data_IF_416567679069
#
_entry.id   IF_416567679069
#
_cell.length_a   1.000
_cell.length_b   1.000
_cell.length_c   1.000
_cell.angle_alpha   90.00
_cell.angle_beta   90.00
_cell.angle_gamma   90.00
#
_symmetry.space_group_name_H-M   'P 1'
#
loop_
_entity.id
_entity.type
_entity.pdbx_description
1 polymer ?
#
# COMPACT_ATOMS: atom_id res chain seq x y z
N UNK A 1 -31.41 -25.96 -2.49
CA UNK A 1 -32.07 -26.13 -1.25
C UNK A 1 -31.21 -25.20 -0.81
N UNK A 2 -31.30 -24.37 0.04
CA UNK A 2 -30.65 -23.42 1.09
C UNK A 2 -29.51 -23.59 1.41
N UNK A 3 -29.00 -24.82 1.94
CA UNK A 3 -27.04 -25.35 2.14
C UNK A 3 -26.50 -25.20 1.23
N UNK A 4 -26.76 -25.59 0.25
CA UNK A 4 -26.04 -25.44 -1.11
C UNK A 4 -25.69 -24.43 -1.44
N UNK A 5 -26.83 -22.92 -1.32
CA UNK A 5 -26.46 -21.93 -1.55
C UNK A 5 -25.47 -21.05 -0.23
N UNK A 6 -25.44 -22.06 0.93
CA UNK A 6 -24.95 -21.08 1.86
C UNK A 6 -23.67 -21.59 1.91
N UNK A 7 -23.63 -22.96 1.40
CA UNK A 7 -21.61 -23.34 1.17
C UNK A 7 -21.18 -22.47 0.16
N UNK A 8 -21.91 -22.15 -0.99
CA UNK A 8 -21.35 -21.63 -1.76
C UNK A 8 -20.96 -20.06 -1.67
N UNK A 9 -21.72 -19.24 -0.69
CA UNK A 9 -21.72 -17.77 -0.41
C UNK A 9 -20.58 -18.49 0.96
N UNK A 10 -20.20 -19.24 1.55
CA UNK A 10 -18.91 -19.35 2.38
C UNK A 10 -17.41 -19.50 1.54
N UNK A 11 -17.34 -20.23 0.38
CA UNK A 11 -16.73 -20.71 -0.26
C UNK A 11 -16.10 -19.14 -0.91
N UNK A 12 -17.02 -18.43 -1.31
CA UNK A 12 -17.03 -17.15 -2.41
C UNK A 12 -16.31 -16.29 -1.11
N UNK A 13 -16.69 -16.02 0.26
CA UNK A 13 -16.01 -15.50 0.91
C UNK A 13 -14.32 -15.64 1.06
N UNK A 14 -14.34 -17.05 1.22
CA UNK A 14 -12.90 -17.48 1.59
C UNK A 14 -12.16 -17.53 0.31
N UNK A 15 -12.67 -17.49 -0.67
CA UNK A 15 -11.99 -17.03 -2.06
C UNK A 15 -11.49 -15.37 -2.15
N UNK A 16 -12.16 -14.62 -1.61
CA UNK A 16 -12.42 -13.15 -1.45
C UNK A 16 -11.31 -12.84 -0.39
N UNK A 17 -11.38 -13.45 0.83
CA UNK A 17 -10.32 -12.98 1.86
C UNK A 17 -8.70 -13.75 1.32
N UNK A 18 -8.83 -14.65 0.56
CA UNK A 18 -7.12 -15.39 0.25
C UNK A 18 -7.14 -14.81 -1.46
N UNK A 19 -7.76 -14.07 -1.85
CA UNK A 19 -7.21 -13.66 -3.07
C UNK A 19 -7.72 -12.39 -4.29
N UNK A 20 -9.43 -12.47 -3.49
CA UNK A 20 -10.18 -11.14 -4.17
C UNK A 20 -9.53 -9.84 -4.33
N UNK A 21 -9.93 -9.44 -4.68
CA UNK A 21 -9.79 -8.18 -5.48
C UNK A 21 -10.83 -6.93 -5.63
N UNK A 22 -11.28 -5.90 -4.90
CA UNK A 22 -11.60 -4.60 -4.59
C UNK A 22 -11.61 -3.37 -5.21
N UNK A 23 -11.90 -2.91 -6.16
CA UNK A 23 -11.49 -1.18 -6.67
C UNK A 23 -12.53 -0.38 -5.73
N UNK A 24 -12.35 -0.18 -4.87
CA UNK A 24 -12.65 1.22 -4.06
C UNK A 24 -12.51 2.87 -4.35
N UNK A 25 -13.43 3.28 -4.69
CA UNK A 25 -13.64 4.78 -5.23
C UNK A 25 -13.33 5.64 -3.93
N UNK A 26 -12.05 6.15 -3.90
CA UNK A 26 -12.62 7.10 -2.51
C UNK A 26 -13.05 8.47 -2.59
N UNK A 27 -13.87 8.71 -1.51
CA UNK A 27 -14.73 9.91 -0.93
C UNK A 27 -14.02 11.09 -1.21
N UNK A 28 -14.36 12.08 -2.42
CA UNK A 28 -13.54 13.20 -2.48
C UNK A 28 -14.75 14.27 -1.45
N UNK A 29 -14.82 13.98 -0.31
CA UNK A 29 -15.28 14.88 0.97
C UNK A 29 -14.55 14.93 1.84
N UNK A 30 -14.87 15.58 2.86
CA UNK A 30 -14.10 15.43 4.05
C UNK A 30 -14.89 14.62 5.30
N UNK A 31 -15.53 13.07 4.08
CA UNK A 31 -15.43 12.31 5.46
C UNK A 31 -15.06 11.10 4.51
N UNK A 32 -14.05 10.53 5.50
CA UNK A 32 -13.75 9.15 5.22
C UNK A 32 -14.38 8.26 4.42
N UNK A 33 -13.69 7.58 3.89
CA UNK A 33 -14.37 6.37 2.80
C UNK A 33 -14.31 4.87 4.16
N UNK A 34 -15.31 4.54 4.20
CA UNK A 34 -15.29 3.54 5.22
C UNK A 34 -15.04 2.09 3.87
N UNK A 35 -14.22 1.44 4.21
CA UNK A 35 -14.59 0.03 4.65
C UNK A 35 -15.15 -0.77 5.18
N UNK A 36 -15.81 -1.87 4.39
CA UNK A 36 -17.05 -2.76 5.42
C UNK A 36 -16.47 -4.15 5.32
N UNK A 37 -17.00 -4.78 6.59
CA UNK A 37 -16.64 -6.46 6.61
C UNK A 37 -18.44 -6.72 6.75
N UNK A 38 -18.79 -7.40 5.75
CA UNK A 38 -20.71 -8.11 5.72
C UNK A 38 -20.18 -9.14 6.58
N UNK A 39 -20.52 -10.00 7.55
CA UNK A 39 -20.87 -10.84 8.30
C UNK A 39 -22.05 -11.90 7.23
N UNK A 40 -21.50 -12.88 6.67
CA UNK A 40 -21.78 -13.98 6.10
C UNK A 40 -22.16 -13.12 4.36
N UNK A 41 -21.69 -12.27 4.06
CA UNK A 41 -21.92 -11.89 3.21
C UNK A 41 -21.23 -11.20 1.85
N UNK A 42 -20.77 -11.34 0.95
CA UNK A 42 -20.46 -10.88 0.27
C UNK A 42 -19.82 -9.26 -0.17
N UNK A 43 -20.45 -8.49 -0.09
CA UNK A 43 -20.85 -7.24 -0.06
C UNK A 43 -19.34 -6.38 0.93
N UNK A 44 -18.90 -7.24 1.58
CA UNK A 44 -18.11 -6.00 2.63
C UNK A 44 -16.57 -5.55 1.46
N UNK A 45 -16.60 -4.57 1.67
CA UNK A 45 -15.15 -4.08 0.57
C UNK A 45 -13.91 -4.47 1.37
N UNK A 46 -13.43 -4.74 2.85
CA UNK A 46 -12.24 -4.81 3.50
C UNK A 46 -12.56 -6.49 3.45
N UNK A 47 -12.69 -7.48 2.67
CA UNK A 47 -12.84 -8.73 2.54
C UNK A 47 -12.03 -9.51 1.24
N UNK A 48 -11.44 -8.45 0.47
CA UNK A 48 -10.98 -8.59 -0.66
C UNK A 48 -9.59 -8.29 -0.22
N UNK A 49 -8.32 -9.15 -0.38
CA UNK A 49 -6.94 -9.37 -0.23
C UNK A 49 -6.37 -8.02 -0.78
N UNK A 50 -6.89 -7.31 -2.41
CA UNK A 50 -6.25 -6.73 -2.54
C UNK A 50 -7.40 -6.11 -3.22
N UNK A 51 -6.98 -3.84 -2.24
CA UNK A 51 -8.37 -3.43 -2.69
C UNK A 51 -7.15 -1.98 -3.15
N UNK A 52 -7.95 -1.47 -4.29
CA UNK A 52 -7.52 -0.68 -5.13
C UNK A 52 -8.36 0.64 -4.89
N UNK A 53 -7.73 1.70 -4.37
CA UNK A 53 -8.02 2.88 -4.16
C UNK A 53 -7.95 3.75 -5.44
N UNK A 54 -9.36 4.34 -6.12
CA UNK A 54 -9.39 5.37 -7.12
C UNK A 54 -9.88 6.34 -7.39
N UNK A 55 -10.60 7.18 -8.08
CA UNK A 55 -11.21 8.11 -7.86
C UNK A 55 -9.75 9.42 -7.86
N UNK A 56 -10.65 10.71 -8.37
CA UNK A 56 -10.36 11.80 -8.17
C UNK A 56 -10.25 12.50 -6.88
N UNK A 57 -8.77 12.88 -6.01
CA UNK A 57 -9.30 13.71 -4.75
C UNK A 57 -8.68 14.72 -4.98
N UNK A 58 -9.44 16.07 -4.27
CA UNK A 58 -8.74 17.53 -4.10
C UNK A 58 -8.57 18.04 -2.70
N UNK A 59 -8.22 16.78 -2.28
CA UNK A 59 -7.34 17.29 -0.81
C UNK A 59 -6.96 16.00 0.08
N UNK A 60 -6.32 15.53 1.22
CA UNK A 60 -5.82 14.43 2.05
C UNK A 60 -7.70 13.88 2.53
N UNK A 61 -7.15 12.47 2.21
CA UNK A 61 -8.12 11.67 2.09
C UNK A 61 -7.93 10.77 3.10
N UNK A 62 -9.30 10.11 3.88
CA UNK A 62 -8.58 8.99 5.15
C UNK A 62 -9.34 7.81 4.48
N UNK A 63 -9.34 6.94 4.68
CA UNK A 63 -9.52 5.72 4.43
C UNK A 63 -9.54 4.85 5.87
N UNK A 64 -10.73 4.35 6.26
CA UNK A 64 -10.95 3.66 7.43
C UNK A 64 -10.93 1.60 7.01
N UNK A 65 -10.85 0.99 8.31
CA UNK A 65 -11.24 -0.45 8.23
C UNK A 65 -11.95 -0.32 9.73
N UNK A 66 -12.92 -1.67 9.51
CA UNK A 66 -13.11 -1.48 10.90
C UNK A 66 -12.54 -1.79 11.91
N UNK A 67 -12.86 -1.75 13.47
CA UNK A 67 -12.12 -2.41 14.56
C UNK A 67 -12.64 -3.67 14.32
N UNK A 68 -11.57 -4.14 15.58
CA UNK A 68 -11.03 -5.79 15.70
C UNK A 68 -11.16 -6.36 14.42
N UNK A 69 -10.58 -6.12 13.05
CA UNK A 69 -10.25 -6.77 12.02
C UNK A 69 -8.74 -6.84 12.16
N UNK A 70 -8.26 -8.58 12.00
CA UNK A 70 -7.18 -8.94 12.19
C UNK A 70 -6.75 -9.69 10.80
N UNK A 71 -6.27 -9.09 9.82
CA UNK A 71 -6.01 -9.31 8.32
C UNK A 71 -4.72 -8.51 7.63
N UNK A 72 -3.79 -9.29 6.72
CA UNK A 72 -3.30 -8.31 5.61
C UNK A 72 -3.97 -7.94 4.28
N UNK A 73 -3.32 -6.98 3.62
CA UNK A 73 -3.93 -6.67 2.72
C UNK A 73 -2.94 -6.03 1.90
N UNK A 74 -3.53 -5.97 0.28
CA UNK A 74 -2.37 -5.77 -0.54
C UNK A 74 -3.28 -3.83 -0.83
N UNK A 75 -2.96 -2.77 -0.51
CA UNK A 75 -3.36 -1.77 -0.74
C UNK A 75 -2.83 -1.03 -2.20
N UNK A 76 -3.51 -0.69 -2.99
CA UNK A 76 -2.97 -0.11 -4.33
C UNK A 76 -3.58 1.67 -4.38
N UNK A 77 -2.76 2.37 -4.15
CA UNK A 77 -2.99 3.72 -4.67
C UNK A 77 -3.25 3.91 -6.11
N UNK A 78 -4.63 3.99 -6.10
CA UNK A 78 -4.82 4.26 -8.04
C UNK A 78 -5.18 5.84 -8.11
N UNK A 79 -5.50 6.23 -6.49
CA UNK A 79 -6.53 8.17 -6.75
C UNK A 79 -5.05 8.55 -7.53
N UNK A 80 -6.46 9.96 -8.28
CA UNK A 80 -5.74 10.88 -9.06
C UNK A 80 -5.65 12.38 -7.70
N UNK A 81 -4.39 13.13 -8.19
CA UNK A 81 -3.86 14.47 -7.28
C UNK A 81 -3.18 13.93 -6.64
N UNK A 82 -2.70 15.25 -6.32
CA UNK A 82 -1.32 15.07 -5.19
C UNK A 82 -1.61 15.64 -4.01
N UNK A 83 -2.53 14.58 -3.66
CA UNK A 83 -2.59 14.72 -1.87
C UNK A 83 -2.57 13.51 -1.32
N UNK A 84 -2.18 13.26 0.06
CA UNK A 84 -2.17 12.32 0.91
C UNK A 84 -2.92 11.17 1.34
N UNK A 85 -3.23 9.93 1.43
CA UNK A 85 -4.36 9.01 1.51
C UNK A 85 -3.97 8.48 2.87
N UNK A 86 -4.47 8.67 4.05
CA UNK A 86 -4.49 8.10 5.08
C UNK A 86 -5.56 6.84 5.21
N UNK A 87 -4.38 5.73 5.76
CA UNK A 87 -5.28 4.32 6.30
C UNK A 87 -5.03 4.16 7.94
N UNK A 88 -6.74 3.90 8.15
CA UNK A 88 -6.39 3.84 9.99
C UNK A 88 -7.37 2.97 10.21
N UNK A 89 -8.07 2.41 11.27
CA UNK A 89 -8.93 2.21 12.02
C UNK A 89 -9.80 3.25 12.32
N UNK A 90 -11.87 2.90 12.26
CA UNK A 90 -12.80 3.45 11.98
C UNK A 90 -12.20 4.48 13.20
N UNK A 91 -12.20 4.11 14.08
CA UNK A 91 -11.70 5.64 15.70
C UNK A 91 -10.77 4.72 16.51
N UNK A 92 -10.21 4.97 17.88
CA UNK A 92 -9.22 4.62 18.67
C UNK A 92 -7.77 5.64 17.91
N UNK A 93 -7.03 5.19 18.25
CA UNK A 93 -5.36 6.04 18.67
C UNK A 93 -4.33 5.02 18.07
N UNK A 94 -4.79 3.63 17.56
CA UNK A 94 -3.85 2.56 16.77
C UNK A 94 -3.09 3.26 15.36
N UNK A 95 -2.10 2.64 15.34
CA UNK A 95 -0.83 3.02 14.65
C UNK A 95 -1.69 3.37 13.02
N UNK A 96 -1.24 4.19 12.16
CA UNK A 96 -1.75 4.55 10.59
C UNK A 96 -0.61 4.49 9.75
N UNK A 97 -0.94 4.07 8.54
CA UNK A 97 0.09 4.23 7.04
C UNK A 97 -0.43 4.83 6.60
N UNK A 98 0.25 5.97 6.49
CA UNK A 98 0.11 6.88 4.75
C UNK A 98 0.70 6.72 3.63
N UNK A 99 -0.09 7.07 2.66
CA UNK A 99 0.33 7.55 1.18
C UNK A 99 0.81 8.90 1.15
N UNK A 100 2.24 9.11 0.67
CA UNK A 100 2.42 10.50 0.40
C UNK A 100 1.47 11.31 -0.76
N UNK A 101 1.60 12.61 -1.27
CA UNK A 101 0.71 12.92 -2.05
C UNK A 101 0.58 12.48 -3.33
N UNK A 102 2.44 12.08 -3.51
CA UNK A 102 3.27 11.68 -4.61
C UNK A 102 2.78 10.24 -5.46
N UNK A 103 2.45 9.12 -4.12
CA UNK A 103 3.05 7.82 -3.96
C UNK A 103 1.93 7.35 -4.38
N UNK A 104 2.26 6.24 -5.47
CA UNK A 104 0.97 6.00 -6.57
C UNK A 104 1.62 4.36 -6.47
N UNK A 105 1.79 4.08 -5.41
CA UNK A 105 2.18 2.79 -5.22
C UNK A 105 0.79 1.83 -4.72
N UNK A 106 1.50 0.36 -4.49
CA UNK A 106 0.75 -0.52 -3.21
C UNK A 106 1.62 -0.87 -2.14
N UNK A 107 1.19 -1.15 -1.12
CA UNK A 107 1.75 -1.51 0.01
C UNK A 107 1.36 -2.63 0.31
N UNK A 108 1.90 -3.30 1.48
CA UNK A 108 1.51 -4.52 2.13
C UNK A 108 1.25 -4.41 3.34
N UNK A 109 -0.04 -4.14 3.72
CA UNK A 109 -0.31 -3.88 5.21
C UNK A 109 -0.87 -4.89 5.90
N UNK A 110 -0.94 -4.93 7.28
CA UNK A 110 -1.43 -5.54 8.46
C UNK A 110 -2.40 -4.73 9.12
N UNK A 111 -3.42 -5.57 9.31
CA UNK A 111 -4.15 -4.95 11.22
C UNK A 111 -4.13 -6.14 12.41
N UNK A 112 -3.74 -5.46 13.53
CA UNK A 112 -3.45 -6.47 14.37
C UNK A 112 -5.10 -6.69 15.58
N UNK A 113 -6.25 -6.47 14.88
CA UNK A 113 -7.49 -6.57 15.47
C UNK A 113 -7.33 -6.12 17.38
N UNK A 114 -6.38 -4.72 17.39
CA UNK A 114 -6.66 -4.91 18.90
C UNK A 114 -7.79 -4.32 18.74
N UNK A 115 -8.50 -4.56 20.00
CA UNK A 115 -10.28 -4.11 20.41
C UNK A 115 -10.07 -2.27 20.98
N UNK A 116 -10.65 -1.45 20.56
CA UNK A 116 -10.58 -0.14 20.72
C UNK A 116 -9.50 0.69 19.62
N UNK A 117 -8.50 0.16 19.70
CA UNK A 117 -7.38 0.91 18.87
C UNK A 117 -6.55 -0.48 17.85
N UNK A 118 -7.27 -0.64 17.46
CA UNK A 118 -7.00 -1.96 15.67
C UNK A 118 -6.22 -0.36 14.99
N UNK A 119 -4.64 -0.96 15.32
CA UNK A 119 -3.40 -0.60 13.90
C UNK A 119 -3.27 -1.20 12.98
N UNK A 120 -2.71 0.33 11.79
CA UNK A 120 -2.65 -0.52 10.89
C UNK A 120 -1.35 -0.25 10.60
N UNK A 121 -0.47 -1.27 10.06
CA UNK A 121 0.61 -1.24 10.19
C UNK A 121 1.56 -1.63 8.52
N UNK A 122 2.43 -0.56 8.05
CA UNK A 122 3.24 -1.03 6.81
C UNK A 122 3.97 -2.27 7.28
N UNK A 123 4.40 -3.27 6.49
CA UNK A 123 5.11 -4.28 6.30
C UNK A 123 6.70 -4.00 5.92
N UNK A 124 6.52 -2.54 5.50
CA UNK A 124 7.89 -2.05 4.73
C UNK A 124 8.44 -3.05 3.93
N UNK A 125 7.75 -3.94 2.91
CA UNK A 125 7.83 -4.66 1.58
C UNK A 125 8.30 -4.00 0.76
N UNK A 126 9.49 -4.10 0.02
CA UNK A 126 9.64 -3.11 -0.52
C UNK A 126 10.83 -1.45 -0.17
N UNK A 127 10.30 -1.20 0.70
CA UNK A 127 10.81 0.25 1.54
C UNK A 127 12.87 -0.58 1.30
N UNK A 128 13.09 0.38 0.80
CA UNK A 128 14.82 0.44 0.49
C UNK A 128 15.42 -0.09 -0.55
N UNK A 129 14.61 -1.09 -1.44
CA UNK A 129 14.94 -1.74 -2.73
C UNK A 129 15.49 -0.91 -3.40
N UNK A 130 16.69 -1.17 -4.11
CA UNK A 130 17.35 -0.34 -5.33
C UNK A 130 16.87 -0.91 -6.54
N UNK A 131 16.24 0.65 -7.28
CA UNK A 131 15.14 0.30 -8.38
C UNK A 131 16.53 0.20 -9.78
N UNK A 132 16.04 -0.75 -10.88
CA UNK A 132 17.16 -0.46 -11.89
C UNK A 132 16.92 0.66 -12.80
N UNK A 133 16.03 1.48 -12.73
CA UNK A 133 15.89 2.54 -13.49
C UNK A 133 15.87 4.36 -12.57
N UNK A 134 15.54 3.94 -11.09
CA UNK A 134 15.59 5.01 -10.49
C UNK A 134 16.54 6.10 -10.04
N UNK A 135 16.82 7.08 -9.95
CA UNK A 135 17.90 7.98 -9.42
C UNK A 135 17.77 7.70 -7.52
N UNK A 136 18.66 6.96 -7.01
CA UNK A 136 19.06 6.98 -5.86
C UNK A 136 20.64 7.03 -5.07
N UNK A 137 19.99 7.72 -3.96
CA UNK A 137 20.98 8.15 -3.07
C UNK A 137 21.26 6.86 -1.95
N UNK A 138 22.38 5.90 -2.24
CA UNK A 138 22.71 5.02 -1.22
C UNK A 138 23.34 5.23 -0.37
N UNK A 139 22.93 5.56 1.30
CA UNK A 139 23.45 6.21 2.12
C UNK A 139 24.16 4.66 2.98
N UNK A 140 25.41 4.74 3.51
CA UNK A 140 25.72 3.49 4.58
C UNK A 140 25.80 2.37 3.40
N UNK A 141 26.33 2.29 2.66
CA UNK A 141 26.07 0.87 1.36
C UNK A 141 27.41 0.56 1.10
N UNK A 142 28.10 -0.36 1.16
CA UNK A 142 29.29 -1.36 0.44
C UNK A 142 28.54 -1.84 -0.81
N UNK A 143 29.66 -1.22 -1.69
CA UNK A 143 29.66 -2.04 -3.15
C UNK A 143 30.72 -2.64 -3.07
N UNK A 144 30.65 -4.07 -3.46
CA UNK A 144 31.31 -5.23 -3.60
C UNK A 144 31.68 -5.04 -5.17
N UNK A 145 32.74 -4.57 -5.96
CA UNK A 145 32.69 -5.14 -7.39
C UNK A 145 32.11 -4.09 -7.87
N UNK A 146 31.82 -2.83 -7.80
CA UNK A 146 30.84 -2.30 -9.21
C UNK A 146 31.35 -2.21 -10.22
N UNK A 147 30.07 -2.38 -10.82
CA UNK A 147 30.38 -2.12 -12.24
C UNK A 147 30.07 -0.85 -13.02
N UNK A 148 31.01 -0.08 -12.81
CA UNK A 148 31.00 1.42 -13.16
C UNK A 148 31.00 1.94 -15.18
N UNK A 149 30.60 2.08 -15.56
CA UNK A 149 30.19 2.21 -17.28
C UNK A 149 30.96 3.16 -17.75
N UNK A 150 31.12 4.53 -16.83
CA UNK A 150 31.93 6.12 -17.43
C UNK A 150 32.81 6.49 -16.54
N UNK A 151 32.23 7.12 -15.57
CA UNK A 151 32.64 8.12 -14.62
C UNK A 151 32.11 7.91 -13.38
N UNK A 152 32.61 8.59 -12.34
CA UNK A 152 32.44 8.62 -10.90
C UNK A 152 32.16 10.56 -10.96
N UNK A 153 31.29 11.10 -10.57
CA UNK A 153 31.29 12.47 -10.55
C UNK A 153 31.15 13.19 -8.67
N UNK A 154 31.30 14.19 -8.53
CA UNK A 154 30.84 14.80 -7.54
C UNK A 154 29.84 15.27 -7.93
N UNK A 155 29.78 16.50 -6.42
CA UNK A 155 27.84 16.80 -6.31
C UNK A 155 27.84 18.15 -7.36
N UNK A 156 28.98 18.16 -7.97
CA UNK A 156 28.46 19.50 -8.74
C UNK A 156 28.57 18.64 -10.39
N UNK A 157 28.64 17.92 -10.61
CA UNK A 157 28.93 16.86 -11.81
C UNK A 157 30.33 16.93 -12.55
N UNK A 158 31.51 17.02 -12.01
CA UNK A 158 32.80 17.12 -12.82
C UNK A 158 33.26 15.92 -12.22
N UNK A 159 33.95 15.19 -12.77
CA UNK A 159 34.73 13.79 -13.02
C UNK A 159 35.58 13.64 -12.48
N UNK A 160 35.47 13.07 -11.25
CA UNK A 160 36.36 12.57 -10.11
C UNK A 160 37.34 11.27 -10.50
N UNK A 161 36.69 10.49 -11.61
CA UNK A 161 37.34 8.96 -12.02
C UNK A 161 36.86 8.88 -13.46
N UNK A 162 37.48 9.63 -14.65
CA UNK A 162 37.35 8.79 -15.90
C UNK A 162 37.82 7.27 -15.67
N UNK A 163 36.82 6.33 -16.29
CA UNK A 163 37.74 5.14 -16.52
C UNK A 163 37.59 5.17 -17.93
N UNK A 164 38.74 5.20 -18.23
CA UNK A 164 38.94 4.73 -20.15
C UNK A 164 39.27 3.29 -19.93
N UNK A 165 38.97 2.84 -21.13
CA UNK A 165 39.10 1.14 -21.61
C UNK A 165 40.54 1.24 -21.73
N UNK A 166 41.18 1.12 -21.52
CA UNK A 166 42.71 0.54 -22.19
C UNK A 166 42.69 -0.69 -22.83
N UNK A 167 42.40 -1.38 -23.39
CA UNK A 167 42.52 -2.64 -24.28
C UNK A 167 43.96 -2.96 -23.99
#
# INVERSE_FOLDING_TARGET
>A
GTWGTKTNANLNLAEQLLGGYNSQAVTDSGTPTALTIADGALTGTAQHRVIELTGSISGARVVTFPLLTENFYIIKNSTSGAYTVQLKAVSGSGATVTFSATEKTSKIIYLDGVATNTGVFDTGFGAGDVTLTGTQTLTNKTLTAPKIGTSILDTSGNELLLLTATG
#
